data_IF_300321809110
#
_entry.id   IF_300321809110
#
_cell.length_a   1.000
_cell.length_b   1.000
_cell.length_c   1.000
_cell.angle_alpha   90.00
_cell.angle_beta   90.00
_cell.angle_gamma   90.00
#
_symmetry.space_group_name_H-M   'P 1'
#
loop_
_entity.id
_entity.type
_entity.pdbx_description
1 polymer ?
#
# COMPACT_ATOMS: atom_id res chain seq x y z
N UNK A 1 -20.20 -15.54 17.82
CA UNK A 1 -19.52 -16.63 16.51
C UNK A 1 -19.89 -15.77 15.52
N UNK A 2 -21.05 -15.53 15.08
CA UNK A 2 -21.66 -14.98 13.73
C UNK A 2 -20.52 -13.27 13.68
N UNK A 3 -21.11 -12.16 14.56
CA UNK A 3 -20.52 -11.28 14.52
C UNK A 3 -18.87 -11.18 14.89
N UNK A 4 -18.18 -11.94 15.44
CA UNK A 4 -16.78 -11.72 16.09
C UNK A 4 -16.20 -12.68 14.35
N UNK A 5 -16.79 -13.71 13.61
CA UNK A 5 -16.48 -14.28 12.38
C UNK A 5 -16.33 -13.30 11.23
N UNK A 6 -17.53 -12.32 11.05
CA UNK A 6 -17.82 -11.43 10.32
C UNK A 6 -16.48 -10.15 10.76
N UNK A 7 -16.97 -9.79 11.52
CA UNK A 7 -15.87 -8.31 11.60
C UNK A 7 -14.55 -9.11 11.98
N UNK A 8 -13.33 -10.42 12.02
CA UNK A 8 -12.55 -10.69 12.01
C UNK A 8 -11.85 -10.82 10.58
N UNK A 9 -13.11 -11.50 9.86
CA UNK A 9 -12.08 -11.85 8.50
C UNK A 9 -12.62 -10.06 7.89
N UNK A 10 -13.56 -9.61 7.78
CA UNK A 10 -14.01 -8.03 7.21
C UNK A 10 -12.29 -7.40 7.92
N UNK A 11 -11.90 -7.39 9.12
CA UNK A 11 -10.56 -6.89 9.48
C UNK A 11 -9.52 -7.07 8.98
N UNK A 12 -9.35 -8.58 8.36
CA UNK A 12 -8.21 -9.51 7.96
C UNK A 12 -8.19 -8.57 6.77
N UNK A 13 -9.42 -8.79 6.00
CA UNK A 13 -9.27 -8.46 3.97
C UNK A 13 -8.62 -6.75 4.23
N UNK A 14 -8.83 -6.11 4.90
CA UNK A 14 -8.39 -4.53 5.29
C UNK A 14 -7.03 -4.77 5.63
N UNK A 15 -6.33 -5.03 6.62
CA UNK A 15 -5.54 -5.10 7.48
C UNK A 15 -4.13 -6.02 6.20
N UNK A 16 -4.80 -6.81 5.30
CA UNK A 16 -3.49 -7.60 5.01
C UNK A 16 -3.77 -7.03 3.02
N UNK A 17 -4.79 -6.42 2.95
CA UNK A 17 -5.20 -5.87 1.66
C UNK A 17 -5.52 -7.36 0.81
N UNK A 18 -5.85 -8.46 1.15
CA UNK A 18 -6.36 -9.52 0.52
C UNK A 18 -7.75 -10.09 0.95
N UNK A 19 -7.95 -10.92 -0.21
CA UNK A 19 -9.11 -11.37 -0.54
C UNK A 19 -9.82 -12.85 1.01
N UNK A 20 -10.70 -12.50 1.37
CA UNK A 20 -11.13 -13.51 2.87
C UNK A 20 -12.32 -14.14 2.26
N UNK A 21 -12.87 -15.26 3.20
CA UNK A 21 -14.04 -15.95 2.82
C UNK A 21 -15.17 -15.88 3.81
N UNK A 22 -16.30 -15.77 3.70
CA UNK A 22 -17.20 -15.96 4.54
C UNK A 22 -18.39 -16.71 4.03
N UNK A 23 -18.54 -17.77 4.93
CA UNK A 23 -19.68 -19.01 4.91
C UNK A 23 -20.54 -18.85 5.91
N UNK A 24 -22.40 -18.44 5.44
CA UNK A 24 -23.46 -18.62 6.45
C UNK A 24 -23.80 -19.85 6.01
N UNK A 25 -24.53 -20.44 7.06
CA UNK A 25 -25.30 -21.46 6.96
C UNK A 25 -27.22 -20.80 5.91
N UNK A 26 -27.63 -21.68 5.48
CA UNK A 26 -28.37 -20.99 4.83
C UNK A 26 -29.76 -21.03 5.54
N UNK A 27 -29.59 -21.39 6.55
CA UNK A 27 -31.11 -21.41 7.87
C UNK A 27 -31.05 -20.37 8.73
N UNK A 28 -29.63 -19.61 9.33
CA UNK A 28 -29.20 -18.79 10.00
C UNK A 28 -30.03 -17.35 9.33
N UNK A 29 -29.35 -17.03 8.09
CA UNK A 29 -29.62 -15.62 7.85
C UNK A 29 -31.21 -14.64 7.97
N UNK A 30 -31.77 -15.09 8.19
CA UNK A 30 -33.12 -14.57 8.82
C UNK A 30 -33.36 -14.15 10.00
N UNK A 31 -32.57 -14.89 10.84
CA UNK A 31 -32.71 -14.87 12.11
C UNK A 31 -32.03 -14.02 12.62
N UNK A 32 -32.81 -13.01 13.58
CA UNK A 32 -32.50 -11.73 14.24
C UNK A 32 -31.03 -11.70 15.58
N UNK A 33 -30.02 -11.42 14.84
CA UNK A 33 -28.55 -11.19 16.13
C UNK A 33 -28.84 -10.29 17.48
N UNK A 34 -29.03 -10.01 18.00
CA UNK A 34 -28.96 -8.88 19.03
C UNK A 34 -28.24 -7.67 18.91
N UNK A 35 -26.48 -8.14 18.46
CA UNK A 35 -25.84 -7.48 18.32
C UNK A 35 -25.49 -6.64 16.73
N UNK A 36 -26.23 -6.93 15.58
CA UNK A 36 -26.57 -6.22 14.37
C UNK A 36 -28.17 -5.41 14.71
N UNK A 37 -29.02 -5.68 15.62
CA UNK A 37 -29.50 -4.60 15.99
C UNK A 37 -29.62 -3.27 16.31
N UNK A 38 -28.94 -2.99 17.07
CA UNK A 38 -28.28 -1.50 17.30
C UNK A 38 -27.49 -1.18 16.52
N UNK A 39 -27.45 0.10 16.59
CA UNK A 39 -26.40 1.40 15.20
C UNK A 39 -24.74 0.38 15.73
N UNK A 40 -24.33 -0.04 14.40
CA UNK A 40 -23.11 -0.71 14.66
C UNK A 40 -22.06 0.65 15.15
N UNK A 41 -21.35 -0.34 16.08
CA UNK A 41 -19.68 1.04 16.03
C UNK A 41 -18.79 1.01 15.40
N UNK A 42 -18.48 2.41 14.75
CA UNK A 42 -17.83 2.92 13.69
C UNK A 42 -16.83 1.72 13.67
N UNK A 43 -16.44 1.27 12.25
CA UNK A 43 -15.48 0.24 12.24
C UNK A 43 -14.07 0.90 12.13
N UNK A 44 -13.27 0.42 13.27
CA UNK A 44 -11.70 1.12 13.42
C UNK A 44 -10.64 0.39 13.59
N UNK A 45 -9.72 0.40 12.28
CA UNK A 45 -8.79 -0.44 12.42
C UNK A 45 -7.30 0.70 12.61
N UNK A 46 -6.82 -0.11 13.80
CA UNK A 46 -5.57 0.44 14.48
C UNK A 46 -4.45 0.60 13.16
N UNK A 47 -3.81 1.59 13.54
CA UNK A 47 -3.16 2.01 12.40
C UNK A 47 -1.96 1.04 12.46
N UNK A 48 -1.29 0.92 11.00
CA UNK A 48 0.68 0.31 11.12
C UNK A 48 1.38 1.22 11.38
N UNK A 49 1.53 1.11 12.89
CA UNK A 49 3.04 1.75 13.52
C UNK A 49 3.73 1.04 12.78
N UNK A 50 4.94 2.00 12.61
CA UNK A 50 6.81 1.36 12.23
C UNK A 50 7.30 1.56 13.72
N UNK A 51 8.09 0.30 14.07
CA UNK A 51 8.57 0.32 15.27
C UNK A 51 10.07 1.76 14.80
N UNK A 52 10.20 2.65 15.77
CA UNK A 52 10.96 3.92 15.75
C UNK A 52 12.34 3.36 15.24
N UNK A 53 12.75 2.60 16.26
CA UNK A 53 13.92 1.96 16.50
C UNK A 53 14.67 1.64 14.72
N UNK A 54 13.50 0.64 14.69
CA UNK A 54 13.84 0.22 13.16
C UNK A 54 14.00 0.90 11.78
N UNK A 55 13.02 1.84 11.80
CA UNK A 55 12.59 2.90 11.30
C UNK A 55 14.25 3.78 10.80
N UNK A 56 14.72 4.20 12.33
CA UNK A 56 15.53 5.08 12.17
C UNK A 56 16.92 4.50 11.31
N UNK A 57 16.92 2.71 11.50
CA UNK A 57 18.06 2.13 11.25
C UNK A 57 18.18 1.95 9.85
N UNK A 58 16.39 1.87 9.34
CA UNK A 58 16.17 1.38 7.51
C UNK A 58 16.45 2.83 7.28
N UNK A 59 15.88 3.79 7.43
CA UNK A 59 16.44 5.09 6.81
C UNK A 59 17.97 5.51 6.79
N UNK A 60 18.42 5.51 7.60
CA UNK A 60 20.28 5.30 8.08
C UNK A 60 20.87 4.65 7.17
N UNK A 61 20.15 4.02 6.91
CA UNK A 61 21.43 2.98 6.28
C UNK A 61 20.94 3.21 4.26
N UNK A 62 19.86 3.40 4.29
CA UNK A 62 19.33 3.97 2.92
C UNK A 62 19.87 5.15 2.64
N UNK A 63 19.86 6.17 3.15
CA UNK A 63 20.57 7.18 2.95
C UNK A 63 21.86 7.13 2.44
N UNK A 64 22.57 6.26 3.59
CA UNK A 64 24.22 5.92 3.35
C UNK A 64 24.51 5.18 1.81
N UNK A 65 23.80 4.21 1.47
CA UNK A 65 23.81 3.67 0.41
C UNK A 65 23.22 4.68 -1.10
N UNK A 66 22.26 5.48 -0.68
CA UNK A 66 21.92 6.55 -2.19
C UNK A 66 22.57 7.57 -2.09
N UNK A 67 23.40 7.79 -0.65
CA UNK A 67 24.12 9.21 -1.01
C UNK A 67 26.04 8.17 -1.51
N UNK A 68 25.96 7.47 -1.73
CA UNK A 68 27.48 6.67 -1.98
C UNK A 68 26.81 6.44 -3.88
N UNK A 69 25.84 6.34 -4.33
CA UNK A 69 25.37 6.23 -5.56
C UNK A 69 25.56 7.60 -6.53
N UNK A 70 26.12 6.63 -7.60
CA UNK A 70 26.38 7.87 -8.84
C UNK A 70 25.20 8.86 -9.69
N UNK A 71 24.20 7.75 -9.67
CA UNK A 71 22.88 8.14 -10.38
C UNK A 71 21.62 6.91 -9.94
N UNK A 72 20.97 7.08 -8.60
CA UNK A 72 19.90 6.37 -8.57
C UNK A 72 18.88 6.55 -9.18
N UNK A 73 18.30 5.28 -9.05
CA UNK A 73 16.75 5.45 -10.31
C UNK A 73 16.04 5.20 -9.68
N UNK A 74 14.96 5.65 -9.19
CA UNK A 74 13.65 5.19 -8.31
C UNK A 74 12.84 4.83 -9.33
N UNK A 75 12.35 3.29 -8.88
CA UNK A 75 11.17 2.11 -9.71
C UNK A 75 10.08 2.04 -9.05
N UNK A 76 8.73 3.09 -9.42
CA UNK A 76 7.11 2.74 -8.48
C UNK A 76 7.03 1.69 -9.19
N UNK A 77 6.63 0.08 -8.22
CA UNK A 77 6.12 -0.89 -8.36
C UNK A 77 4.27 -0.98 -7.91
N UNK A 78 3.71 -2.16 -8.37
CA UNK A 78 2.61 -2.32 -8.45
C UNK A 78 1.88 -2.01 -7.07
N UNK A 79 3.08 -2.43 -5.76
CA UNK A 79 2.47 -2.55 -4.50
C UNK A 79 2.14 -1.09 -3.51
N UNK A 80 2.82 0.38 -4.02
CA UNK A 80 2.39 1.21 -3.81
C UNK A 80 1.05 1.95 -3.22
N UNK A 81 -0.02 1.33 -4.06
CA UNK A 81 -0.84 1.57 -3.42
C UNK A 81 -1.91 0.89 -2.57
N UNK A 82 -1.02 -0.60 -2.28
CA UNK A 82 -1.46 -1.82 -1.20
C UNK A 82 -0.45 -0.77 0.02
N UNK A 83 0.51 -0.43 0.12
CA UNK A 83 1.30 0.34 1.23
C UNK A 83 0.94 1.61 1.11
N UNK A 84 -0.32 2.35 0.35
CA UNK A 84 -0.15 3.89 0.83
C UNK A 84 0.36 4.86 0.31
N UNK A 85 1.37 4.46 -0.19
CA UNK A 85 3.05 5.53 -0.15
C UNK A 85 2.94 5.68 -1.60
N UNK A 86 1.83 6.02 -2.89
CA UNK A 86 2.26 6.67 -3.59
C UNK A 86 2.49 8.33 -3.15
N UNK A 87 1.64 8.97 -2.27
CA UNK A 87 2.52 10.72 -2.11
C UNK A 87 3.69 10.59 -1.57
N UNK A 88 4.17 9.46 -0.53
CA UNK A 88 5.57 9.44 0.02
C UNK A 88 6.53 9.19 -1.01
N UNK A 89 6.18 8.62 -1.94
CA UNK A 89 7.05 7.99 -3.03
C UNK A 89 7.49 9.20 -3.92
N UNK A 90 6.36 10.57 -4.13
CA UNK A 90 6.38 11.63 -4.88
C UNK A 90 7.37 12.72 -3.84
N UNK A 91 7.04 12.92 -2.70
CA UNK A 91 7.68 13.38 -1.96
C UNK A 91 9.49 12.88 -1.91
N UNK A 92 9.83 11.77 -1.56
CA UNK A 92 11.03 11.35 -2.00
C UNK A 92 11.60 11.66 -3.27
N UNK A 93 10.91 11.45 -4.45
CA UNK A 93 11.13 12.02 -5.60
C UNK A 93 11.55 13.32 -5.83
N UNK A 94 10.76 14.17 -4.69
CA UNK A 94 11.06 15.90 -4.83
C UNK A 94 12.02 16.24 -4.26
N UNK A 95 12.24 15.97 -3.16
CA UNK A 95 13.32 16.00 -1.87
C UNK A 95 14.76 15.59 -2.80
N UNK A 96 14.81 14.34 -3.51
CA UNK A 96 15.91 13.58 -3.89
C UNK A 96 16.66 14.04 -4.68
N UNK A 97 15.26 14.67 -5.57
CA UNK A 97 15.55 15.10 -7.39
C UNK A 97 16.03 14.18 -8.47
N UNK A 98 15.57 12.70 -7.92
CA UNK A 98 15.55 11.38 -8.75
C UNK A 98 14.90 10.93 -9.72
N UNK A 99 15.20 10.45 -10.86
CA UNK A 99 14.57 9.70 -11.93
C UNK A 99 13.35 9.02 -11.34
N UNK A 100 12.14 9.18 -11.69
CA UNK A 100 11.04 8.29 -11.86
C UNK A 100 10.84 7.48 -12.85
N UNK A 101 10.85 6.07 -12.70
CA UNK A 101 10.17 5.23 -13.67
C UNK A 101 8.91 4.26 -12.37
N UNK A 102 8.09 3.89 -14.22
CA UNK A 102 7.37 3.39 -13.10
C UNK A 102 6.87 1.94 -14.18
N UNK A 103 6.51 0.62 -12.84
CA UNK A 103 6.29 -0.60 -14.06
C UNK A 103 5.12 -0.79 -14.45
N UNK A 104 4.73 -1.45 -15.62
CA UNK A 104 3.61 -1.78 -16.19
C UNK A 104 2.34 -1.38 -15.03
N UNK A 105 2.18 -2.60 -14.24
CA UNK A 105 1.31 -2.79 -13.76
C UNK A 105 0.99 -1.61 -12.15
N UNK A 106 2.26 -0.70 -12.71
CA UNK A 106 2.00 0.53 -11.84
C UNK A 106 1.64 1.90 -12.03
N UNK A 107 1.18 1.45 -13.57
CA UNK A 107 0.87 2.85 -14.41
C UNK A 107 -0.05 3.41 -13.81
N UNK A 108 -0.28 4.97 -13.58
CA UNK A 108 -1.23 5.43 -12.76
C UNK A 108 -1.10 5.75 -11.19
N UNK A 109 -0.08 4.98 -11.11
CA UNK A 109 0.46 5.16 -9.32
C UNK A 109 1.00 6.43 -8.86
N UNK A 110 1.64 7.16 -9.94
CA UNK A 110 2.58 7.74 -9.80
C UNK A 110 2.39 9.39 -10.89
N UNK A 111 2.38 10.55 -10.35
CA UNK A 111 2.22 11.40 -11.66
C UNK A 111 3.13 11.80 -12.97
N UNK A 112 2.48 11.25 -13.85
CA UNK A 112 3.01 11.22 -14.98
C UNK A 112 3.29 12.60 -15.29
N UNK A 113 2.96 13.71 -15.04
CA UNK A 113 3.80 15.08 -15.21
C UNK A 113 4.86 15.47 -14.50
N UNK A 114 5.43 14.55 -13.50
CA UNK A 114 6.39 15.21 -12.98
C UNK A 114 7.26 15.43 -13.38
N UNK A 115 8.50 16.36 -13.13
CA UNK A 115 9.54 17.18 -14.19
C UNK A 115 10.79 15.93 -14.21
N UNK A 116 10.66 14.46 -13.05
CA UNK A 116 12.08 13.72 -13.12
C UNK A 116 10.80 12.43 -13.72
N UNK A 117 9.95 12.44 -14.63
CA UNK A 117 9.57 11.10 -14.92
C UNK A 117 9.64 10.88 -16.09
N UNK A 118 10.38 9.60 -16.16
CA UNK A 118 10.92 9.10 -17.31
C UNK A 118 10.59 7.89 -18.03
N UNK A 119 9.45 7.56 -17.52
CA UNK A 119 8.07 7.02 -18.50
C UNK A 119 8.48 5.47 -17.81
N UNK A 120 8.00 4.63 -18.01
CA UNK A 120 7.90 3.24 -18.18
C UNK A 120 8.76 1.75 -18.27
N UNK A 121 9.54 1.46 -16.91
CA UNK A 121 10.65 0.43 -17.17
C UNK A 121 9.80 -0.92 -17.04
N UNK A 122 9.81 -1.21 -18.39
CA UNK A 122 9.65 -3.08 -18.25
C UNK A 122 10.20 -3.53 -19.58
N UNK A 123 12.41 -3.87 -19.17
CA UNK A 123 13.05 -4.25 -19.60
C UNK A 123 13.20 -3.59 -21.32
N UNK A 124 13.36 -4.86 -22.26
CA UNK A 124 13.44 -4.80 -23.70
C UNK A 124 12.69 -3.84 -24.21
N UNK A 125 11.05 -3.67 -23.37
CA UNK A 125 10.05 -2.86 -24.12
C UNK A 125 9.73 -1.82 -23.29
N UNK A 126 11.13 -0.97 -22.62
CA UNK A 126 10.79 0.27 -21.63
C UNK A 126 10.46 1.47 -22.56
N UNK A 127 10.28 2.45 -22.21
CA UNK A 127 9.68 4.06 -22.93
C UNK A 127 11.73 3.90 -23.85
N UNK A 128 11.34 4.51 -24.50
CA UNK A 128 12.88 4.82 -25.41
C UNK A 128 13.02 6.73 -25.13
N UNK A 129 14.56 6.14 -24.85
CA UNK A 129 14.99 7.85 -24.28
C UNK A 129 15.61 8.12 -25.67
#
# INVERSE_FOLDING_TARGET
DAHELIDTAISTALKESKPVYISISCNLPAIPHPTFSSEPVPFSLSPKLSNQIGLHAAVEAAAKFLNKAVKPVMVGGPKLRVARACEAFVDLADASGYALAVMPAAKGLVPEHHPHFIGTYWGAVSTAF
#
